data_IF_657108339284
#
_entry.id   IF_657108339284
#
_cell.length_a   1.000
_cell.length_b   1.000
_cell.length_c   1.000
_cell.angle_alpha   90.00
_cell.angle_beta   90.00
_cell.angle_gamma   90.00
#
_symmetry.space_group_name_H-M   'P 1'
#
loop_
_entity.id
_entity.type
_entity.pdbx_description
1 polymer ?
#
# COMPACT_ATOMS: atom_id res chain seq x y z
N UNK A 1 16.92 11.68 -0.25
CA UNK A 1 15.61 12.74 -0.20
C UNK A 1 15.59 12.43 1.28
N UNK A 2 15.42 13.01 2.07
CA UNK A 2 14.99 12.55 3.72
C UNK A 2 13.42 13.07 3.78
N UNK A 3 13.01 11.93 4.37
CA UNK A 3 11.79 12.24 5.28
C UNK A 3 11.32 13.75 5.66
N UNK A 4 12.98 14.07 6.93
CA UNK A 4 12.30 14.99 7.53
C UNK A 4 12.30 16.55 6.53
N UNK A 5 13.34 16.18 4.92
CA UNK A 5 13.36 17.43 4.30
C UNK A 5 11.96 17.85 3.59
N UNK A 6 11.24 16.78 2.73
CA UNK A 6 9.96 16.45 3.00
C UNK A 6 8.59 17.17 3.75
N UNK A 7 8.77 17.16 4.56
CA UNK A 7 8.00 17.63 6.00
C UNK A 7 8.18 18.93 6.16
N UNK A 8 9.16 19.45 6.06
CA UNK A 8 9.94 20.49 6.76
C UNK A 8 9.87 21.60 4.99
N UNK A 9 9.14 21.28 3.71
CA UNK A 9 8.86 21.92 2.97
C UNK A 9 8.37 23.48 2.89
N UNK A 10 8.19 24.61 2.62
CA UNK A 10 7.25 25.39 2.36
C UNK A 10 6.15 25.15 1.79
N UNK A 11 4.86 25.50 2.52
CA UNK A 11 3.29 25.19 2.57
C UNK A 11 3.48 23.55 2.94
N UNK A 12 4.17 23.09 3.10
CA UNK A 12 4.01 21.87 3.55
C UNK A 12 3.37 21.58 5.11
N UNK A 13 4.35 22.48 5.89
CA UNK A 13 4.50 22.62 7.49
C UNK A 13 4.14 21.60 8.41
N UNK A 14 4.40 20.24 7.61
CA UNK A 14 4.18 18.79 8.69
C UNK A 14 4.72 18.90 9.60
N UNK A 15 4.70 18.29 11.02
CA UNK A 15 5.71 17.84 12.29
C UNK A 15 6.58 16.97 11.84
N UNK A 16 7.76 16.70 12.71
CA UNK A 16 8.72 15.96 12.43
C UNK A 16 7.68 14.98 13.00
N UNK A 17 8.48 13.26 12.54
CA UNK A 17 7.75 12.09 13.49
C UNK A 17 8.44 12.38 14.99
N UNK A 18 7.75 11.77 16.04
CA UNK A 18 8.07 11.89 17.58
C UNK A 18 9.53 11.07 17.60
N UNK A 19 10.21 11.44 18.42
CA UNK A 19 11.41 10.91 18.35
C UNK A 19 11.94 9.44 19.59
N UNK A 20 10.32 9.20 20.19
CA UNK A 20 10.12 8.09 20.97
C UNK A 20 9.18 6.87 20.18
N UNK A 21 9.26 6.59 19.11
CA UNK A 21 8.74 5.72 18.43
C UNK A 21 9.58 4.21 18.35
N UNK A 22 9.03 3.06 18.79
CA UNK A 22 9.33 2.13 18.68
C UNK A 22 9.53 1.85 17.52
N UNK A 23 10.23 0.52 16.79
CA UNK A 23 10.86 0.51 15.64
C UNK A 23 9.88 0.19 14.47
N UNK A 24 8.36 -0.73 15.38
CA UNK A 24 7.47 -0.56 14.08
C UNK A 24 6.35 0.04 14.71
N UNK A 25 6.15 1.21 15.31
CA UNK A 25 5.56 2.11 15.16
C UNK A 25 6.41 3.28 13.65
N UNK A 26 7.62 3.20 13.65
CA UNK A 26 8.86 4.12 12.93
C UNK A 26 8.14 3.76 11.82
N UNK A 27 7.72 2.37 11.14
CA UNK A 27 7.96 1.53 10.40
C UNK A 27 6.80 1.40 9.83
N UNK A 28 5.51 1.61 10.05
CA UNK A 28 4.33 1.59 9.94
C UNK A 28 3.74 3.54 9.40
N UNK A 29 4.34 4.18 10.43
CA UNK A 29 4.60 5.41 9.99
C UNK A 29 5.24 6.04 8.60
N UNK A 30 6.36 5.44 8.26
CA UNK A 30 6.98 5.15 7.14
C UNK A 30 6.42 4.90 5.75
N UNK A 31 6.02 4.04 6.06
CA UNK A 31 5.03 3.22 5.14
C UNK A 31 3.87 3.77 4.34
N UNK A 32 2.92 3.96 5.73
CA UNK A 32 1.59 5.17 5.40
C UNK A 32 2.42 6.46 4.47
N UNK A 33 3.43 7.41 5.24
CA UNK A 33 3.78 8.49 4.69
C UNK A 33 4.06 8.47 2.85
N UNK A 34 4.88 7.03 2.72
CA UNK A 34 5.63 6.77 1.52
C UNK A 34 4.11 6.38 0.46
N UNK A 35 2.97 5.86 1.12
CA UNK A 35 1.83 5.17 0.71
C UNK A 35 0.96 6.98 0.10
N UNK A 36 1.47 7.92 1.14
CA UNK A 36 0.22 9.04 0.76
C UNK A 36 1.71 9.63 -0.32
N UNK A 37 3.05 9.75 -0.21
CA UNK A 37 3.80 10.76 -1.30
C UNK A 37 3.50 10.22 -2.66
N UNK A 38 3.07 8.75 -2.53
CA UNK A 38 3.62 8.21 -4.05
C UNK A 38 1.89 8.07 -4.37
N UNK A 39 1.34 8.28 -3.90
CA UNK A 39 0.03 8.22 -4.49
C UNK A 39 -0.17 8.34 -5.90
N UNK A 40 -0.80 7.74 -7.01
CA UNK A 40 -0.93 7.15 -8.14
C UNK A 40 0.31 6.87 -8.86
N UNK A 41 1.34 7.27 -8.74
CA UNK A 41 3.23 6.98 -8.83
C UNK A 41 3.08 5.32 -9.15
N UNK A 42 2.43 4.34 -8.77
CA UNK A 42 2.59 3.11 -9.06
C UNK A 42 3.39 2.32 -8.01
N UNK A 43 3.80 3.06 -7.23
CA UNK A 43 4.44 2.49 -6.11
C UNK A 43 3.83 1.18 -5.20
N UNK A 44 2.39 2.04 -4.59
CA UNK A 44 2.15 1.00 -3.86
C UNK A 44 2.04 -0.52 -4.11
N UNK A 45 1.80 -0.70 -5.15
CA UNK A 45 1.71 -1.96 -5.93
C UNK A 45 2.90 -3.29 -5.98
N UNK A 46 4.16 -2.38 -5.60
CA UNK A 46 5.42 -3.17 -5.67
C UNK A 46 5.75 -3.03 -4.25
N UNK A 47 5.36 -1.99 -3.60
CA UNK A 47 5.80 -1.70 -2.26
C UNK A 47 5.22 -3.20 -1.27
N UNK A 48 3.73 -3.49 -1.47
CA UNK A 48 3.00 -4.47 -0.54
C UNK A 48 3.79 -5.72 -0.86
N UNK A 49 4.36 -5.88 -1.84
CA UNK A 49 4.65 -7.48 -2.25
C UNK A 49 6.17 -7.47 -1.74
N UNK A 50 6.72 -5.96 -1.87
CA UNK A 50 8.21 -6.12 -1.22
C UNK A 50 8.72 -6.22 -0.21
N UNK A 51 7.36 -5.46 0.94
CA UNK A 51 7.07 -6.12 2.40
C UNK A 51 6.32 -7.30 2.64
N UNK A 52 5.44 -7.91 1.80
CA UNK A 52 4.45 -9.32 1.91
C UNK A 52 3.99 -8.57 3.06
N UNK A 53 3.27 -7.64 2.27
CA UNK A 53 2.15 -7.44 3.38
C UNK A 53 0.91 -7.04 3.01
N UNK A 54 0.90 -7.60 1.13
CA UNK A 54 -0.53 -7.71 0.50
C UNK A 54 -1.65 -8.69 0.52
N UNK A 55 -1.54 -9.38 1.15
CA UNK A 55 -2.44 -10.05 2.19
C UNK A 55 -3.56 -9.32 3.19
N UNK A 56 -2.74 -8.35 4.08
CA UNK A 56 -3.22 -7.40 4.92
C UNK A 56 -3.81 -6.16 4.14
N UNK A 57 -3.76 -6.28 3.10
CA UNK A 57 -4.35 -4.96 2.09
C UNK A 57 -5.65 -5.50 1.02
N UNK A 58 -5.98 -6.30 1.67
CA UNK A 58 -7.20 -6.84 0.82
C UNK A 58 -8.50 -6.53 0.71
N UNK A 59 -8.78 -6.06 2.42
CA UNK A 59 -10.03 -5.12 2.60
C UNK A 59 -9.85 -3.71 1.89
N UNK A 60 -10.56 -3.60 0.77
CA UNK A 60 -10.75 -2.16 0.46
C UNK A 60 -11.79 -1.19 0.69
N UNK A 61 -11.71 -0.23 2.30
CA UNK A 61 -12.50 0.40 2.34
C UNK A 61 -12.95 2.04 1.93
N UNK A 62 -14.22 2.39 1.86
CA UNK A 62 -14.52 3.97 1.70
C UNK A 62 -15.01 4.50 2.48
N UNK A 63 -15.82 5.88 1.60
CA UNK A 63 -16.44 6.77 3.15
C UNK A 63 -18.13 6.77 2.80
N UNK A 64 -18.75 6.43 3.26
CA UNK A 64 -20.19 6.73 3.06
C UNK A 64 -20.50 7.75 3.42
N UNK A 65 -20.98 9.19 3.02
CA UNK A 65 -21.23 10.43 3.11
C UNK A 65 -22.41 10.88 2.88
N UNK A 66 -22.83 11.25 4.16
CA UNK A 66 -24.52 11.37 4.64
C UNK A 66 -24.61 12.79 4.62
N UNK A 67 -25.46 14.07 4.67
CA UNK A 67 -25.81 15.46 4.54
C UNK A 67 -27.05 15.09 5.17
N UNK A 68 -26.81 15.24 6.54
CA UNK A 68 -28.19 15.59 7.65
C UNK A 68 -28.64 16.72 7.83
N UNK A 69 -29.70 17.05 7.80
CA UNK A 69 -31.09 18.18 7.79
C UNK A 69 -30.55 19.54 8.44
N UNK A 70 -29.99 18.96 9.09
CA UNK A 70 -28.89 20.46 9.84
C UNK A 70 -27.75 21.18 8.71
N UNK A 71 -27.38 20.62 7.82
CA UNK A 71 -25.94 20.86 6.36
C UNK A 71 -25.04 20.16 6.77
N UNK A 72 -24.62 19.82 7.90
CA UNK A 72 -23.65 18.60 8.41
C UNK A 72 -23.49 17.46 7.87
N UNK A 73 -22.47 16.91 7.56
CA UNK A 73 -21.79 15.77 7.15
C UNK A 73 -21.77 15.13 8.40
N UNK A 74 -22.45 13.66 7.92
CA UNK A 74 -21.33 12.26 8.77
C UNK A 74 -20.78 11.16 7.66
N UNK A 75 -19.32 10.61 8.10
CA UNK A 75 -18.94 9.95 7.74
C UNK A 75 -18.58 8.50 8.19
N UNK A 76 -19.30 7.57 7.39
CA UNK A 76 -19.08 6.26 7.37
C UNK A 76 -18.13 5.28 7.10
N UNK A 77 -17.13 4.92 7.72
CA UNK A 77 -16.06 3.57 7.17
C UNK A 77 -17.19 2.66 6.81
N UNK A 78 -16.98 2.41 5.32
CA UNK A 78 -17.87 1.01 4.92
C UNK A 78 -16.78 0.13 4.18
N UNK A 79 -17.33 -1.05 4.25
CA UNK A 79 -16.29 -2.28 3.22
C UNK A 79 -16.61 -1.98 1.57
N UNK A 80 -16.54 -1.75 1.01
CA UNK A 80 -16.52 -1.59 -0.58
C UNK A 80 -16.39 -3.08 -1.23
N UNK A 81 -14.97 -3.66 -0.73
CA UNK A 81 -14.59 -4.85 -2.04
C UNK A 81 -13.57 -5.66 -0.70
N UNK A 82 -13.32 -6.82 -0.92
CA UNK A 82 -12.80 -7.84 -0.70
C UNK A 82 -11.97 -8.28 -1.61
N UNK A 83 -10.72 -7.80 -2.03
CA UNK A 83 -9.56 -8.81 -2.65
C UNK A 83 -9.16 -10.11 -2.08
N UNK A 84 -8.55 -10.86 -3.32
CA UNK A 84 -8.12 -12.40 -3.28
C UNK A 84 -6.62 -11.73 -3.45
N UNK A 85 -5.75 -12.19 -2.54
CA UNK A 85 -4.23 -12.03 -2.69
C UNK A 85 -3.94 -13.84 -2.33
N UNK A 86 -3.20 -14.51 -3.21
CA UNK A 86 -2.72 -15.73 -2.67
C UNK A 86 -1.15 -15.54 -2.41
N UNK A 87 -0.66 -16.49 -2.01
CA UNK A 87 0.91 -16.20 -1.71
C UNK A 87 1.64 -16.43 -2.81
N UNK A 88 1.47 -17.24 -3.78
CA UNK A 88 1.59 -17.07 -5.14
C UNK A 88 1.94 -15.44 -6.13
N UNK A 89 0.78 -15.40 -5.90
CA UNK A 89 1.15 -13.28 -6.31
C UNK A 89 2.10 -12.49 -5.75
N UNK A 90 3.24 -12.87 -4.86
CA UNK A 90 4.07 -12.54 -4.74
C UNK A 90 5.23 -12.17 -5.63
N UNK A 91 4.86 -13.60 -6.56
CA UNK A 91 5.77 -12.99 -7.83
C UNK A 91 5.18 -13.70 -8.97
N UNK A 92 5.53 -13.06 -10.16
CA UNK A 92 5.17 -13.16 -11.11
C UNK A 92 5.10 -14.39 -11.85
N UNK A 93 3.95 -15.04 -12.40
CA UNK A 93 4.25 -16.31 -13.72
C UNK A 93 5.83 -15.88 -14.68
N UNK A 94 6.30 -17.03 -14.47
CA UNK A 94 7.04 -17.29 -15.72
C UNK A 94 6.19 -17.30 -16.95
N UNK A 95 6.29 -16.21 -17.94
CA UNK A 95 5.04 -16.63 -19.14
C UNK A 95 5.63 -17.87 -19.80
N UNK A 96 4.52 -18.62 -19.98
CA UNK A 96 4.77 -19.89 -21.19
C UNK A 96 5.74 -20.20 -21.95
N UNK A 97 5.48 -19.01 -22.84
CA UNK A 97 6.42 -18.72 -23.97
C UNK A 97 7.98 -19.07 -24.06
N UNK A 98 8.49 -18.35 -22.46
CA UNK A 98 10.33 -18.40 -21.67
C UNK A 98 9.83 -19.85 -21.71
N UNK A 99 8.93 -20.57 -20.99
CA UNK A 99 9.32 -22.36 -20.53
C UNK A 99 9.30 -23.09 -22.07
N UNK A 100 8.70 -22.68 -22.95
CA UNK A 100 8.48 -23.31 -24.48
C UNK A 100 10.25 -23.62 -24.97
N UNK A 101 10.75 -22.06 -24.73
CA UNK A 101 12.09 -22.21 -25.72
C UNK A 101 13.26 -22.30 -24.09
N UNK A 102 13.04 -22.30 -22.70
CA UNK A 102 13.85 -22.71 -22.07
C UNK A 102 13.21 -24.17 -21.25
N UNK A 103 13.21 -25.48 -21.70
CA UNK A 103 12.24 -26.40 -20.62
C UNK A 103 13.03 -26.53 -19.20
N UNK A 104 14.21 -26.36 -19.12
CA UNK A 104 14.60 -26.39 -17.72
C UNK A 104 14.32 -25.33 -16.61
N UNK A 105 13.45 -24.02 -17.45
CA UNK A 105 12.96 -23.21 -16.41
C UNK A 105 11.62 -23.50 -15.37
N UNK A 106 11.60 -24.23 -14.45
CA UNK A 106 10.92 -24.34 -13.61
C UNK A 106 10.10 -23.02 -13.29
N UNK A 107 8.75 -23.14 -12.89
CA UNK A 107 7.93 -22.03 -12.66
C UNK A 107 7.61 -21.40 -11.78
N UNK A 108 7.48 -20.16 -10.88
CA UNK A 108 7.16 -20.04 -9.79
C UNK A 108 6.20 -20.64 -8.64
N UNK A 109 6.57 -20.97 -7.50
CA UNK A 109 5.82 -21.70 -6.49
C UNK A 109 4.14 -21.49 -6.91
N UNK A 110 3.06 -21.98 -6.70
CA UNK A 110 1.91 -21.81 -6.79
C UNK A 110 1.35 -21.74 -7.92
N UNK A 111 1.97 -21.52 -9.41
CA UNK A 111 1.11 -20.71 -10.68
C UNK A 111 1.57 -22.04 -11.52
#
# INVERSE_FOLDING_TARGET
MCIRDRRSRVHVDMPPFPNNLTLNEFKAKLRNERRVELSFEDHRFWDIRRWKIADQTTDIYGVDITKKEDGSFSYKKVLVEKRIFKDCMYLYPIPQSERYINPELEQNPGW
#
